data_IF_346268553401
#
_entry.id   IF_346268553401
#
_cell.length_a   1.000
_cell.length_b   1.000
_cell.length_c   1.000
_cell.angle_alpha   90.00
_cell.angle_beta   90.00
_cell.angle_gamma   90.00
#
_symmetry.space_group_name_H-M   'P 1'
#
loop_
_entity.id
_entity.type
_entity.pdbx_description
1 polymer ?
#
# COMPACT_ATOMS: atom_id res chain seq x y z
N UNK A 1 -2.28 -17.16 13.43
CA UNK A 1 -2.85 -16.60 13.50
C UNK A 1 -3.09 -14.83 13.45
N UNK A 2 -4.17 -14.31 12.41
CA UNK A 2 -3.79 -12.58 12.17
C UNK A 2 -3.78 -11.94 13.29
N UNK A 3 -2.64 -11.22 13.40
CA UNK A 3 -1.99 -10.29 14.93
C UNK A 3 -3.29 -9.10 14.43
N UNK A 4 -3.65 -9.55 15.96
CA UNK A 4 -5.04 -8.23 16.73
C UNK A 4 -3.98 -6.94 17.68
N UNK A 5 -3.22 -6.55 16.42
CA UNK A 5 -2.77 -5.09 16.96
C UNK A 5 -3.54 -4.16 17.48
N UNK A 6 -4.56 -3.75 17.08
CA UNK A 6 -5.21 -2.87 17.91
C UNK A 6 -6.23 -3.14 18.93
N UNK A 7 -6.61 -4.39 19.24
CA UNK A 7 -6.80 -4.86 19.90
C UNK A 7 -6.19 -4.96 21.37
N UNK A 8 -5.21 -4.78 21.33
CA UNK A 8 -4.14 -4.89 22.55
C UNK A 8 -3.74 -2.93 22.62
N UNK A 9 -4.28 -2.21 22.05
CA UNK A 9 -4.65 -1.03 22.26
C UNK A 9 -5.69 -0.59 23.15
N UNK A 10 -6.79 -1.47 22.98
CA UNK A 10 -7.70 -1.20 23.40
C UNK A 10 -8.46 -1.36 25.33
N UNK A 11 -8.95 -0.11 25.82
CA UNK A 11 -9.29 -1.02 26.99
C UNK A 11 -10.34 -2.09 27.24
N UNK A 12 -10.84 -2.51 28.36
CA UNK A 12 -11.46 -3.48 28.76
C UNK A 12 -12.85 -3.48 27.96
N UNK A 13 -13.72 -2.60 28.13
CA UNK A 13 -15.12 -2.43 27.35
C UNK A 13 -14.95 -2.58 25.91
N UNK A 14 -13.95 -1.76 25.26
CA UNK A 14 -13.49 -1.82 24.18
C UNK A 14 -13.49 -3.08 23.48
N UNK A 15 -12.54 -3.65 24.37
CA UNK A 15 -11.87 -5.50 23.95
C UNK A 15 -13.55 -6.13 23.99
N UNK A 16 -14.43 -5.96 24.82
CA UNK A 16 -15.29 -6.84 24.81
C UNK A 16 -16.46 -6.38 23.79
N UNK A 17 -16.72 -4.88 23.62
CA UNK A 17 -17.55 -4.43 22.04
C UNK A 17 -16.67 -5.07 20.98
N UNK A 18 -15.59 -5.00 20.85
CA UNK A 18 -14.36 -5.63 19.44
C UNK A 18 -14.68 -7.58 19.60
N UNK A 19 -14.89 -7.72 20.76
CA UNK A 19 -15.14 -9.35 20.61
C UNK A 19 -16.76 -9.61 20.08
N UNK A 20 -17.42 -8.75 21.02
CA UNK A 20 -19.18 -9.34 20.21
C UNK A 20 -19.34 -8.56 18.85
N UNK A 21 -18.57 -7.84 18.41
CA UNK A 21 -18.43 -7.20 17.18
C UNK A 21 -18.25 -8.56 15.87
N UNK A 22 -16.91 -8.62 16.54
CA UNK A 22 -15.73 -9.85 15.74
C UNK A 22 -16.68 -11.27 15.54
N UNK A 23 -16.95 -11.59 16.66
CA UNK A 23 -17.76 -12.59 16.68
C UNK A 23 -19.57 -12.78 15.95
N UNK A 24 -19.84 -12.32 15.48
CA UNK A 24 -21.16 -11.88 15.45
C UNK A 24 -21.13 -11.17 13.67
N UNK A 25 -19.88 -10.39 13.62
CA UNK A 25 -19.93 -10.52 11.97
C UNK A 25 -19.48 -12.02 11.10
N UNK A 26 -18.65 -12.63 11.79
CA UNK A 26 -18.32 -14.49 11.60
C UNK A 26 -19.69 -14.90 11.31
N UNK A 27 -20.88 -15.00 12.00
CA UNK A 27 -21.52 -15.82 11.87
C UNK A 27 -22.72 -14.85 11.07
N UNK A 28 -22.07 -13.51 10.55
CA UNK A 28 -22.97 -12.95 9.74
C UNK A 28 -24.60 -12.78 10.51
N UNK A 29 -24.69 -12.35 11.83
CA UNK A 29 -25.49 -12.19 12.32
C UNK A 29 -26.67 -10.71 11.98
N UNK A 30 -28.22 -11.00 11.58
CA UNK A 30 -28.79 -9.93 11.70
C UNK A 30 -28.95 -8.81 13.00
N UNK A 31 -28.17 -9.41 14.00
CA UNK A 31 -28.32 -8.46 15.45
C UNK A 31 -27.15 -8.69 15.99
N UNK A 32 -26.42 -8.63 16.89
CA UNK A 32 -25.33 -8.63 17.72
C UNK A 32 -25.68 -7.71 19.06
N UNK A 33 -25.49 -8.49 20.24
CA UNK A 33 -25.79 -7.62 21.32
C UNK A 33 -24.08 -7.60 21.57
N UNK A 34 -23.47 -6.19 21.72
CA UNK A 34 -22.64 -5.39 21.67
C UNK A 34 -22.40 -4.86 23.34
N UNK A 35 -20.96 -4.56 24.05
CA UNK A 35 -21.02 -3.63 24.96
C UNK A 35 -20.88 -2.54 25.04
N UNK A 36 -21.74 -2.04 25.53
CA UNK A 36 -22.06 -0.20 25.36
C UNK A 36 -21.31 0.35 25.62
N UNK A 37 -20.80 1.27 24.42
CA UNK A 37 -20.01 2.29 24.48
C UNK A 37 -20.74 4.02 23.62
N UNK A 38 -19.94 4.75 23.72
CA UNK A 38 -20.41 6.09 22.93
C UNK A 38 -20.72 5.83 21.63
N UNK A 39 -20.87 6.74 20.76
CA UNK A 39 -21.06 6.27 19.23
C UNK A 39 -19.75 6.60 18.81
N UNK A 40 -19.02 7.46 19.31
CA UNK A 40 -17.50 8.03 18.97
C UNK A 40 -16.77 6.74 19.12
N UNK A 41 -16.67 5.97 20.09
CA UNK A 41 -15.92 4.74 20.53
C UNK A 41 -16.37 3.61 19.78
N UNK A 42 -17.66 2.96 19.75
CA UNK A 42 -18.25 1.73 18.75
C UNK A 42 -17.67 2.23 17.62
N UNK A 43 -17.44 3.26 16.97
CA UNK A 43 -17.20 3.42 15.81
C UNK A 43 -15.62 3.52 15.63
N UNK A 44 -14.83 3.67 16.51
CA UNK A 44 -13.95 3.96 16.61
C UNK A 44 -12.85 2.23 16.72
N UNK A 45 -13.37 1.46 17.58
CA UNK A 45 -13.40 0.02 17.83
C UNK A 45 -14.06 -0.91 16.40
N UNK A 46 -15.16 -0.24 15.81
CA UNK A 46 -15.51 -0.96 14.33
C UNK A 46 -14.48 -0.50 13.71
N UNK A 47 -13.99 0.47 13.43
CA UNK A 47 -12.81 0.72 12.54
C UNK A 47 -12.02 0.20 12.38
N UNK A 48 -11.02 0.09 13.83
CA UNK A 48 -10.10 -0.69 14.35
C UNK A 48 -9.79 -2.45 14.14
N UNK A 49 -11.19 -2.62 14.18
CA UNK A 49 -11.46 -4.05 14.10
C UNK A 49 -11.09 -4.41 12.88
N UNK A 50 -11.59 -3.69 11.60
CA UNK A 50 -11.51 -3.97 10.35
C UNK A 50 -10.12 -3.68 10.18
N UNK A 51 -9.29 -3.25 10.27
CA UNK A 51 -7.74 -3.07 10.67
C UNK A 51 -7.32 -4.21 10.48
N UNK A 52 -7.78 -4.67 12.26
CA UNK A 52 -6.75 -6.20 12.45
C UNK A 52 -7.29 -7.55 11.74
N UNK A 53 -9.02 -7.20 11.01
CA UNK A 53 -9.24 -8.19 10.24
C UNK A 53 -9.79 -7.94 8.68
N UNK A 54 -8.92 -7.94 8.01
CA UNK A 54 -9.50 -8.07 6.64
C UNK A 54 -10.50 -8.90 5.79
N UNK A 55 -10.64 -9.86 6.49
CA UNK A 55 -11.25 -11.13 6.52
C UNK A 55 -12.99 -10.63 6.56
N UNK A 56 -12.81 -9.99 7.01
CA UNK A 56 -14.36 -9.34 7.44
C UNK A 56 -15.39 -8.75 6.27
N UNK A 57 -14.30 -8.40 5.08
CA UNK A 57 -14.65 -7.39 3.95
C UNK A 57 -15.93 -6.91 3.50
N UNK A 58 -17.29 -7.87 3.96
CA UNK A 58 -18.33 -8.05 3.36
C UNK A 58 -18.96 -6.72 4.74
N UNK A 59 -18.80 -6.60 5.75
CA UNK A 59 -19.68 -5.38 6.70
C UNK A 59 -19.10 -4.38 6.52
N UNK A 60 -20.31 -3.49 5.80
CA UNK A 60 -19.98 -2.13 5.58
C UNK A 60 -20.05 -1.04 6.99
N UNK A 61 -20.71 -1.30 7.60
CA UNK A 61 -21.53 -0.03 8.90
C UNK A 61 -22.45 -1.06 9.72
N UNK A 62 -22.70 -0.42 10.46
CA UNK A 62 -24.21 -0.77 11.20
C UNK A 62 -25.00 0.05 11.92
N UNK A 63 -25.92 -0.01 12.37
CA UNK A 63 -26.95 0.81 13.44
C UNK A 63 -27.34 0.28 14.64
N UNK A 64 -27.78 1.01 15.60
CA UNK A 64 -27.65 0.37 17.08
C UNK A 64 -28.53 0.98 17.99
N UNK A 65 -29.09 0.22 18.88
CA UNK A 65 -30.23 0.90 19.35
C UNK A 65 -30.11 0.45 20.82
N UNK A 66 -29.99 1.33 21.96
CA UNK A 66 -29.96 0.65 23.48
C UNK A 66 -31.16 1.63 24.26
N UNK A 67 -31.44 0.40 25.40
CA UNK A 67 -32.58 0.98 26.20
C UNK A 67 -31.45 1.42 27.43
N UNK A 68 -31.96 2.30 28.22
CA UNK A 68 -31.38 3.03 29.11
C UNK A 68 -30.95 2.55 30.43
N UNK A 69 -31.35 1.10 30.95
CA UNK A 69 -30.74 0.30 31.64
C UNK A 69 -29.82 -1.05 31.29
N UNK A 70 -29.55 -0.61 30.42
CA UNK A 70 -28.93 -2.19 29.42
C UNK A 70 -27.39 -1.67 29.41
N UNK A 71 -26.27 -2.71 30.20
CA UNK A 71 -25.02 -2.53 29.25
C UNK A 71 -24.58 -2.63 28.08
N UNK A 72 -25.64 -3.40 27.30
CA UNK A 72 -25.33 -3.55 26.13
C UNK A 72 -26.29 -2.96 24.86
N UNK A 73 -25.69 -2.48 23.75
CA UNK A 73 -26.66 -2.46 22.98
C UNK A 73 -26.56 -3.29 21.86
N UNK A 74 -28.06 -3.47 21.01
CA UNK A 74 -28.11 -4.33 19.77
C UNK A 74 -27.94 -3.11 18.63
N UNK A 75 -26.89 -4.10 18.33
CA UNK A 75 -26.45 -3.33 16.88
C UNK A 75 -26.58 -4.44 15.45
N UNK A 76 -27.43 -4.06 14.69
CA UNK A 76 -27.95 -4.31 13.21
C UNK A 76 -26.85 -3.84 11.93
N UNK A 77 -25.89 -5.18 11.76
CA UNK A 77 -25.07 -4.36 10.84
C UNK A 77 -25.39 -4.51 9.52
N UNK A 78 -25.09 -3.64 8.83
CA UNK A 78 -25.53 -3.75 7.34
C UNK A 78 -24.10 -4.35 6.20
N UNK A 79 -24.41 -5.25 5.79
CA UNK A 79 -23.81 -6.41 4.99
C UNK A 79 -23.74 -6.03 3.40
N UNK A 80 -22.56 -6.19 2.62
CA UNK A 80 -22.43 -5.71 1.53
C UNK A 80 -23.23 -6.34 0.42
N UNK A 81 -23.31 -7.68 0.99
CA UNK A 81 -23.78 -8.82 0.14
C UNK A 81 -24.91 -9.69 1.00
N UNK A 82 -25.37 -10.18 0.53
CA UNK A 82 -26.86 -11.47 0.94
C UNK A 82 -25.73 -12.65 1.74
N UNK A 83 -26.03 -12.98 2.72
CA UNK A 83 -25.67 -14.09 3.34
C UNK A 83 -24.92 -15.40 2.83
N UNK A 84 -25.96 -15.89 1.63
CA UNK A 84 -24.95 -16.76 0.48
C UNK A 84 -24.16 -16.01 -0.19
N UNK A 85 -23.93 -15.05 -1.10
CA UNK A 85 -22.89 -14.47 -1.57
C UNK A 85 -22.09 -14.33 -0.86
N UNK A 86 -22.18 -13.38 0.27
CA UNK A 86 -20.45 -13.82 1.43
C UNK A 86 -19.83 -14.86 1.51
N UNK A 87 -20.80 -15.80 1.84
CA UNK A 87 -20.43 -17.35 1.86
C UNK A 87 -19.42 -17.51 0.58
N UNK A 88 -20.08 -17.54 -0.80
CA UNK A 88 -19.83 -18.04 -2.05
C UNK A 88 -18.08 -17.14 -2.59
N UNK A 89 -18.18 -15.59 -1.83
CA UNK A 89 -16.60 -14.79 -1.88
C UNK A 89 -15.99 -15.10 -0.66
N UNK A 90 -15.71 -15.50 0.72
CA UNK A 90 -15.39 -16.30 1.11
C UNK A 90 -14.29 -17.12 0.78
N UNK A 91 -15.02 -18.04 0.51
CA UNK A 91 -14.44 -19.56 -0.84
C UNK A 91 -13.49 -19.10 -1.80
N UNK A 92 -14.03 -18.19 -2.38
CA UNK A 92 -13.31 -17.73 -3.50
C UNK A 92 -12.29 -16.85 -3.08
N UNK A 93 -12.06 -16.10 -2.61
CA UNK A 93 -11.09 -15.30 -1.41
C UNK A 93 -10.31 -15.92 -0.92
N UNK A 94 -10.69 -16.97 -0.15
CA UNK A 94 -9.39 -18.35 0.65
C UNK A 94 -9.09 -19.09 -1.06
N UNK A 95 -10.01 -19.88 -1.44
CA UNK A 95 -9.09 -20.08 -2.75
C UNK A 95 -7.59 -19.65 -3.82
N UNK A 96 -8.29 -18.50 -3.61
CA UNK A 96 -7.29 -17.60 -4.49
C UNK A 96 -5.96 -16.84 -3.46
N UNK A 97 -5.94 -16.69 -2.06
CA UNK A 97 -5.23 -16.51 -1.11
C UNK A 97 -4.08 -17.89 -1.16
N UNK A 98 -4.67 -18.89 -1.07
CA UNK A 98 -4.03 -19.97 -0.80
C UNK A 98 -3.51 -20.72 -2.26
N UNK A 99 -3.43 -20.15 -3.35
CA UNK A 99 -2.89 -20.28 -4.41
C UNK A 99 -1.87 -19.20 -4.62
N UNK A 100 -1.95 -17.65 -4.32
CA UNK A 100 -0.64 -16.78 -4.02
C UNK A 100 0.28 -17.22 -3.05
N UNK A 101 -0.08 -17.39 -1.81
CA UNK A 101 0.43 -17.89 -0.98
C UNK A 101 1.28 -18.85 -0.75
N UNK A 102 0.77 -20.64 -1.88
CA UNK A 102 2.24 -21.39 -2.57
C UNK A 102 2.66 -20.72 -3.01
N UNK A 103 3.17 -19.62 -3.99
CA UNK A 103 4.01 -19.31 -4.89
C UNK A 103 5.36 -18.52 -3.94
N UNK A 104 4.67 -18.38 -2.45
CA UNK A 104 5.99 -18.09 -1.45
C UNK A 104 6.38 -19.04 -0.74
N UNK A 105 5.84 -20.21 -0.49
CA UNK A 105 6.23 -21.28 0.22
C UNK A 105 8.06 -21.65 -0.37
N UNK A 106 8.75 -21.48 1.27
CA UNK A 106 10.30 -21.79 0.82
C UNK A 106 10.94 -20.64 0.66
N UNK A 107 10.56 -19.67 0.79
CA UNK A 107 10.97 -18.20 0.49
C UNK A 107 11.02 -17.77 2.10
N UNK A 108 12.50 -16.79 2.34
CA UNK A 108 12.55 -16.19 3.47
C UNK A 108 11.35 -14.94 3.58
N UNK A 109 11.01 -14.62 4.51
CA UNK A 109 9.69 -13.96 5.40
C UNK A 109 10.17 -12.27 4.38
N UNK A 110 11.75 -12.00 4.13
CA UNK A 110 11.76 -11.27 3.16
C UNK A 110 11.50 -11.42 1.78
N UNK A 111 11.95 -12.22 1.24
CA UNK A 111 11.57 -13.00 -0.27
C UNK A 111 9.95 -12.71 -0.52
N UNK A 112 9.46 -13.38 0.54
CA UNK A 112 7.68 -12.96 0.54
C UNK A 112 7.05 -11.96 0.78
N UNK A 113 7.53 -11.02 1.75
CA UNK A 113 7.16 -9.98 1.63
C UNK A 113 7.25 -8.94 0.45
N UNK A 114 8.30 -9.14 -0.62
CA UNK A 114 8.71 -8.66 -1.79
C UNK A 114 7.85 -9.39 -2.90
N UNK A 115 7.54 -10.62 -2.83
CA UNK A 115 6.47 -11.66 -3.44
C UNK A 115 4.99 -11.11 -3.36
N UNK A 116 4.52 -10.43 -2.20
CA UNK A 116 3.01 -9.50 -2.08
C UNK A 116 3.30 -8.14 -2.51
N UNK A 117 4.24 -7.52 -2.50
CA UNK A 117 4.80 -5.85 -2.74
C UNK A 117 4.37 -6.56 -4.23
N UNK A 118 5.44 -6.92 -5.16
CA UNK A 118 5.49 -7.20 -6.79
C UNK A 118 4.17 -7.60 -7.45
N UNK A 119 3.26 -8.77 -6.56
CA UNK A 119 1.82 -8.73 -7.06
C UNK A 119 0.93 -7.83 -6.84
N UNK A 120 1.20 -7.23 -5.66
CA UNK A 120 0.23 -5.99 -5.36
C UNK A 120 0.76 -4.70 -7.00
N UNK A 121 1.58 -4.54 -7.49
CA UNK A 121 2.52 -3.75 -8.50
C UNK A 121 2.12 -4.15 -9.51
N UNK A 122 2.40 -5.57 -9.94
CA UNK A 122 1.58 -5.84 -10.99
C UNK A 122 0.41 -6.19 -11.81
N UNK A 123 -0.48 -6.60 -10.43
CA UNK A 123 -1.90 -6.99 -10.85
C UNK A 123 -2.82 -6.43 -10.27
N UNK A 124 -2.95 -5.06 -9.35
CA UNK A 124 -3.75 -4.15 -8.89
C UNK A 124 -3.39 -2.89 -9.32
N UNK A 125 -4.62 -2.45 -10.27
CA UNK A 125 -4.43 -1.17 -10.66
C UNK A 125 -5.66 -0.45 -9.91
N UNK A 126 -4.78 0.76 -9.63
CA UNK A 126 -5.71 1.73 -9.07
C UNK A 126 -7.28 2.57 -9.07
N UNK A 127 -7.92 2.49 -8.32
CA UNK A 127 -9.47 2.29 -8.87
C UNK A 127 -9.81 4.04 -8.26
N UNK A 128 -9.67 4.77 -9.35
CA UNK A 128 -9.85 6.29 -9.30
C UNK A 128 -11.61 6.74 -9.21
N UNK A 129 -12.13 5.59 -9.64
CA UNK A 129 -13.88 5.68 -9.21
C UNK A 129 -14.02 5.56 -7.55
N UNK A 130 -13.20 4.65 -6.82
CA UNK A 130 -13.44 4.16 -5.69
C UNK A 130 -14.93 3.76 -5.24
N UNK A 131 -14.83 2.67 -5.95
CA UNK A 131 -15.82 1.44 -5.75
C UNK A 131 -16.04 1.03 -4.39
N UNK A 132 -17.11 0.73 -3.53
CA UNK A 132 -17.00 0.15 -2.47
C UNK A 132 -15.92 -1.08 -2.07
N UNK A 133 -15.97 -2.09 -3.00
CA UNK A 133 -15.43 -3.04 -2.95
C UNK A 133 -14.49 -2.98 -2.92
N UNK A 134 -13.94 -2.35 -3.64
CA UNK A 134 -12.33 -1.36 -3.75
C UNK A 134 -11.47 -1.02 -2.59
N UNK A 135 -12.26 -0.81 -1.74
CA UNK A 135 -11.46 -0.51 0.25
C UNK A 135 -11.53 -2.01 0.50
N UNK A 136 -11.90 -3.09 0.13
CA UNK A 136 -11.50 -4.12 0.67
C UNK A 136 -11.28 -5.64 -0.10
N UNK A 137 -10.48 -6.60 0.73
CA UNK A 137 -9.39 -7.78 -0.08
C UNK A 137 -9.92 -8.27 -1.52
N UNK A 138 -11.75 -8.29 -1.78
CA UNK A 138 -12.29 -8.14 -2.80
C UNK A 138 -11.78 -7.80 -3.81
N UNK A 139 -11.63 -6.89 -3.96
CA UNK A 139 -11.09 -5.46 -5.10
C UNK A 139 -9.86 -5.96 -5.48
N UNK A 140 -8.35 -6.29 -4.70
CA UNK A 140 -7.56 -6.52 -5.68
C UNK A 140 -7.52 -7.95 -5.50
N UNK A 141 -8.06 -8.60 -4.82
CA UNK A 141 -7.42 -9.83 -5.33
C UNK A 141 -8.84 -10.77 -6.22
N UNK A 142 -9.75 -10.30 -6.40
CA UNK A 142 -10.84 -10.97 -7.28
C UNK A 142 -10.92 -9.74 -8.36
N UNK A 143 -10.84 -8.99 -8.67
CA UNK A 143 -11.21 -7.48 -9.46
C UNK A 143 -10.15 -7.15 -9.92
N UNK A 144 -8.90 -7.08 -9.45
CA UNK A 144 -7.51 -5.92 -9.67
C UNK A 144 -7.56 -4.63 -9.72
N UNK A 145 -8.37 -4.68 -8.89
CA UNK A 145 -8.61 -2.83 -8.43
C UNK A 145 -8.87 -2.54 -7.05
N UNK A 146 -7.89 -1.61 -6.42
CA UNK A 146 -7.92 -1.21 -5.16
C UNK A 146 -7.49 -0.04 -4.43
N UNK A 147 -8.27 0.61 -3.91
CA UNK A 147 -7.91 1.96 -3.28
C UNK A 147 -7.11 1.66 -2.40
N UNK A 148 -5.95 2.41 -1.81
CA UNK A 148 -5.08 2.54 -0.22
C UNK A 148 -5.64 1.64 0.42
N UNK A 149 -6.53 1.62 1.18
CA UNK A 149 -7.30 0.78 2.35
C UNK A 149 -7.08 -0.73 1.77
N UNK A 150 -8.10 -0.89 0.32
CA UNK A 150 -8.17 -2.49 -0.31
C UNK A 150 -6.89 -3.04 -0.44
N UNK A 151 -5.46 -1.68 -0.89
CA UNK A 151 -4.57 -2.80 -0.95
C UNK A 151 -3.71 -3.56 0.27
N UNK A 152 -3.73 -1.83 1.32
CA UNK A 152 -3.23 -2.93 2.81
C UNK A 152 -3.63 -3.52 3.13
N UNK A 153 -5.35 -3.83 3.14
CA UNK A 153 -5.96 -4.97 3.71
C UNK A 153 -5.36 -6.24 3.07
N UNK A 154 -4.89 -6.29 1.58
CA UNK A 154 -4.86 -7.40 1.05
C UNK A 154 -3.20 -7.86 1.13
N UNK A 155 -2.23 -7.05 1.24
CA UNK A 155 -1.02 -7.06 2.10
C UNK A 155 -1.22 -7.74 3.38
N UNK A 156 -1.93 -6.97 4.30
CA UNK A 156 -1.72 -7.64 5.57
C UNK A 156 -2.48 -9.14 5.17
N UNK A 157 -3.61 -9.57 4.62
CA UNK A 157 -4.06 -10.64 4.83
C UNK A 157 -3.32 -12.39 4.64
N UNK A 158 -2.42 -11.35 3.25
CA UNK A 158 -1.41 -12.52 2.70
C UNK A 158 -0.16 -12.32 3.48
N UNK A 159 0.34 -11.06 4.45
CA UNK A 159 1.36 -11.35 5.15
C UNK A 159 1.13 -12.06 6.39
N UNK A 160 -0.45 -12.10 7.10
CA UNK A 160 -0.79 -13.28 8.10
C UNK A 160 -0.25 -14.65 7.72
N UNK A 161 -1.57 -14.64 6.42
CA UNK A 161 -1.35 -16.01 5.88
C UNK A 161 0.02 -16.59 5.72
N UNK A 162 1.07 -16.02 5.32
CA UNK A 162 2.72 -16.30 5.23
C UNK A 162 3.63 -16.27 6.94
N UNK A 163 2.82 -15.70 7.84
CA UNK A 163 3.49 -15.46 9.01
C UNK A 163 4.38 -14.60 9.08
N UNK A 164 4.17 -13.63 8.51
CA UNK A 164 4.79 -11.97 8.23
C UNK A 164 4.21 -11.56 9.36
N UNK A 165 4.67 -10.51 10.42
CA UNK A 165 4.15 -9.65 11.14
C UNK A 165 3.36 -8.15 10.68
N UNK A 166 2.36 -7.82 9.95
CA UNK A 166 1.70 -6.69 9.39
C UNK A 166 0.83 -6.24 10.09
N UNK A 167 0.82 -4.74 10.23
CA UNK A 167 -0.16 -4.20 10.55
C UNK A 167 -0.68 -3.16 9.67
N UNK A 168 -1.87 -2.74 9.48
CA UNK A 168 -2.08 -1.30 8.72
C UNK A 168 -2.05 -0.41 9.40
N UNK A 169 -1.20 0.65 8.68
CA UNK A 169 -1.40 1.95 9.19
C UNK A 169 -2.21 2.97 8.68
N UNK A 170 -2.57 4.16 9.15
CA UNK A 170 -3.85 4.61 8.44
C UNK A 170 -3.50 6.43 8.99
N UNK A 171 -3.21 7.30 7.90
CA UNK A 171 -2.83 9.09 8.71
C UNK A 171 -4.07 9.20 9.05
N UNK A 172 -3.73 10.76 9.48
CA UNK A 172 -4.77 11.70 9.74
C UNK A 172 -4.96 12.39 8.31
N UNK A 173 -6.20 12.75 7.40
CA UNK A 173 -6.36 13.53 6.82
C UNK A 173 -5.81 15.06 7.49
N UNK A 174 -5.48 15.98 6.53
CA UNK A 174 -4.90 17.43 6.45
C UNK A 174 -5.57 18.42 5.59
N UNK A 175 -6.80 18.84 5.43
CA UNK A 175 -7.92 19.32 4.76
C UNK A 175 -7.05 20.35 4.20
N UNK A 176 -6.67 21.18 5.75
CA UNK A 176 -6.39 22.78 4.87
C UNK A 176 -4.93 22.70 4.59
N UNK A 177 -4.30 20.97 4.10
CA UNK A 177 -3.37 21.09 3.20
C UNK A 177 -3.31 20.53 2.06
N UNK A 178 -4.32 20.49 1.63
CA UNK A 178 -5.21 19.92 0.57
C UNK A 178 -5.71 18.32 0.35
N UNK A 179 -5.00 17.74 1.64
CA UNK A 179 -5.11 16.35 1.50
C UNK A 179 -6.67 15.81 2.45
N UNK A 180 -7.63 15.96 1.17
CA UNK A 180 -8.99 15.81 1.85
C UNK A 180 -9.49 14.11 2.30
N UNK A 181 -8.49 13.25 2.36
CA UNK A 181 -9.09 11.97 2.56
C UNK A 181 -7.82 11.19 3.71
N UNK A 182 -8.06 9.98 4.22
CA UNK A 182 -6.87 9.81 5.14
C UNK A 182 -6.16 8.35 4.02
N UNK A 183 -4.81 8.47 4.14
CA UNK A 183 -4.25 7.55 3.56
C UNK A 183 -3.95 6.44 4.45
N UNK A 184 -3.93 5.05 3.55
CA UNK A 184 -3.66 3.70 4.74
C UNK A 184 -2.23 3.14 4.22
N UNK A 185 -1.26 1.83 4.53
CA UNK A 185 -0.48 1.28 4.16
C UNK A 185 -0.30 0.52 5.38
N UNK A 186 0.77 -0.27 5.01
CA UNK A 186 1.45 -1.40 6.58
C UNK A 186 2.67 -0.82 6.87
N UNK A 187 2.85 -1.65 7.87
CA UNK A 187 4.17 -1.39 9.01
C UNK A 187 4.46 -3.43 9.27
N UNK A 188 5.27 -3.27 8.56
CA UNK A 188 5.92 -5.02 8.52
C UNK A 188 6.90 -5.33 9.02
N UNK A 189 7.38 -6.49 9.50
CA UNK A 189 7.77 -7.06 10.64
C UNK A 189 8.70 -8.11 9.42
N UNK A 190 9.56 -8.45 8.64
CA UNK A 190 9.70 -9.51 7.77
C UNK A 190 11.01 -10.81 8.40
N UNK A 191 11.67 -9.25 9.14
CA UNK A 191 12.76 -10.27 10.05
C UNK A 191 12.98 -9.51 11.45
N UNK A 192 13.89 -8.63 12.16
CA UNK A 192 13.70 -8.64 13.55
C UNK A 192 13.09 -6.89 13.76
N UNK A 193 13.19 -6.08 12.37
CA UNK A 193 13.09 -4.81 12.60
C UNK A 193 11.90 -4.69 11.79
N UNK A 194 10.75 -3.46 12.67
CA UNK A 194 9.69 -3.17 11.73
C UNK A 194 10.33 -1.81 10.57
N UNK A 195 9.28 -1.77 9.74
CA UNK A 195 9.46 -1.57 8.11
C UNK A 195 8.18 -0.61 8.00
N UNK A 196 7.97 0.63 7.20
CA UNK A 196 6.80 0.91 6.63
C UNK A 196 7.31 0.10 4.72
N UNK A 197 6.26 -0.05 4.54
CA UNK A 197 5.34 -0.43 3.06
C UNK A 197 4.41 0.05 2.41
N UNK A 198 4.83 0.96 1.43
CA UNK A 198 3.37 1.34 0.66
C UNK A 198 2.88 0.85 -0.48
N UNK A 199 2.83 0.03 -0.83
CA UNK A 199 2.71 -0.81 -2.13
C UNK A 199 1.51 -0.16 -2.95
N UNK A 200 1.07 0.92 -2.33
CA UNK A 200 -0.35 2.03 -3.07
C UNK A 200 1.05 3.11 -3.47
N UNK A 201 2.00 3.52 -2.88
CA UNK A 201 2.86 4.60 -3.48
C UNK A 201 3.60 3.89 -4.71
N UNK A 202 3.56 3.06 -4.56
CA UNK A 202 4.86 2.01 -5.53
C UNK A 202 3.87 1.72 -6.78
N UNK A 203 3.03 1.17 -6.69
CA UNK A 203 2.08 1.05 -7.51
C UNK A 203 1.95 2.29 -8.72
N UNK A 204 0.97 3.62 -8.15
CA UNK A 204 1.47 4.92 -8.65
C UNK A 204 2.31 5.11 -9.63
N UNK A 205 4.17 4.79 -8.99
CA UNK A 205 5.18 5.47 -9.55
C UNK A 205 5.34 4.57 -10.74
N UNK A 206 4.78 3.23 -11.41
CA UNK A 206 5.32 2.74 -11.99
C UNK A 206 5.08 2.60 -13.80
N UNK A 207 5.01 4.28 -13.75
CA UNK A 207 4.25 4.73 -15.12
C UNK A 207 4.99 4.76 -16.51
N UNK A 208 6.25 4.18 -15.88
CA UNK A 208 7.23 3.95 -17.40
C UNK A 208 7.47 2.02 -17.15
N UNK A 209 6.78 1.53 -16.31
CA UNK A 209 6.72 0.11 -16.86
C UNK A 209 8.10 -0.61 -15.74
N UNK A 210 9.00 0.61 -14.84
CA UNK A 210 9.83 -0.37 -14.25
C UNK A 210 9.29 -0.56 -13.12
N UNK A 211 9.65 -1.98 -12.06
CA UNK A 211 9.17 -2.39 -10.90
C UNK A 211 9.62 -1.22 -9.98
N UNK A 212 8.92 -0.34 -9.21
CA UNK A 212 9.05 0.86 -8.27
C UNK A 212 8.69 0.26 -6.23
N UNK A 213 10.41 0.40 -5.99
CA UNK A 213 10.43 -0.06 -4.29
C UNK A 213 11.09 1.50 -3.43
N UNK A 214 10.17 2.21 -4.20
CA UNK A 214 10.56 3.90 -3.45
C UNK A 214 9.46 3.60 -1.70
N UNK A 215 8.83 2.88 -1.84
CA UNK A 215 8.21 2.88 -0.26
C UNK A 215 8.10 1.48 0.31
N UNK A 216 9.08 0.76 0.05
CA UNK A 216 9.36 -0.57 0.47
C UNK A 216 10.13 -0.86 1.30
N UNK A 217 10.31 -0.82 2.73
CA UNK A 217 11.41 -0.66 3.48
C UNK A 217 11.78 0.40 4.34
N UNK A 218 10.81 0.96 4.16
CA UNK A 218 11.13 2.85 4.91
C UNK A 218 11.17 2.79 6.68
N UNK A 219 12.15 3.53 7.21
CA UNK A 219 11.99 4.03 8.13
C UNK A 219 11.19 5.45 8.52
N UNK A 220 10.69 5.39 9.81
CA UNK A 220 9.58 6.75 10.19
C UNK A 220 10.47 8.02 9.33
N UNK A 221 11.64 7.94 9.56
CA UNK A 221 12.38 9.44 9.21
C UNK A 221 12.07 9.66 7.14
N UNK A 222 11.95 8.51 6.79
CA UNK A 222 12.05 8.31 5.55
C UNK A 222 10.70 8.83 5.06
N UNK A 223 10.00 7.46 5.13
CA UNK A 223 8.39 7.98 4.98
C UNK A 223 7.64 9.33 5.47
N UNK A 224 7.80 9.68 6.88
CA UNK A 224 7.31 11.08 6.84
C UNK A 224 7.90 12.34 6.20
N UNK A 225 8.64 12.37 5.10
CA UNK A 225 9.10 12.98 4.05
C UNK A 225 7.73 13.77 3.57
N UNK A 226 6.78 12.58 3.17
CA UNK A 226 5.82 12.54 2.32
C UNK A 226 4.37 12.35 2.80
N UNK A 227 4.40 11.55 3.99
CA UNK A 227 2.84 10.80 4.75
C UNK A 227 2.78 12.08 5.88
N UNK A 228 1.67 11.75 6.27
CA UNK A 228 0.82 12.91 7.15
C UNK A 228 0.93 11.75 8.41
N UNK A 229 0.63 12.19 9.45
CA UNK A 229 0.69 12.26 10.83
C UNK A 229 -0.13 10.96 10.95
N UNK A 230 0.17 9.95 11.80
CA UNK A 230 -0.54 8.66 11.88
C UNK A 230 -1.58 8.73 13.00
N UNK A 231 -3.14 8.45 12.43
CA UNK A 231 -4.37 8.49 13.49
C UNK A 231 -3.98 7.56 14.58
N UNK A 232 -3.33 6.50 14.56
CA UNK A 232 -3.32 5.68 15.76
C UNK A 232 -1.60 5.26 15.86
N UNK A 233 -0.82 4.80 16.91
CA UNK A 233 0.17 4.66 17.08
C UNK A 233 0.71 3.29 16.59
N UNK A 234 1.80 3.38 16.19
CA UNK A 234 2.20 1.88 15.48
C UNK A 234 3.51 1.37 15.64
N UNK A 235 4.13 0.51 16.08
CA UNK A 235 5.55 0.03 16.24
C UNK A 235 6.51 0.93 15.65
N UNK A 236 7.83 1.45 16.15
CA UNK A 236 8.65 2.70 15.69
C UNK A 236 9.37 1.75 14.64
N UNK A 237 9.21 2.29 12.92
CA UNK A 237 10.58 2.23 12.42
C UNK A 237 11.49 2.07 12.48
N UNK A 238 12.87 2.39 12.78
CA UNK A 238 14.05 2.88 13.52
C UNK A 238 15.02 3.44 12.40
N UNK A 239 15.20 2.51 11.32
CA UNK A 239 16.00 3.10 10.17
C UNK A 239 15.33 2.42 9.05
N UNK A 240 16.14 2.42 7.77
CA UNK A 240 15.71 2.03 6.70
C UNK A 240 16.67 1.01 5.77
N UNK A 241 17.50 0.38 7.02
CA UNK A 241 18.30 -1.26 6.44
C UNK A 241 17.83 -1.53 5.97
N UNK A 242 17.10 -2.09 5.78
CA UNK A 242 15.92 -3.04 4.45
C UNK A 242 15.66 -2.56 3.80
N UNK A 243 15.95 -1.21 2.59
CA UNK A 243 15.96 -0.14 1.66
C UNK A 243 15.55 -0.92 0.50
N UNK A 244 15.29 -1.16 -0.48
CA UNK A 244 15.54 -2.08 -1.85
C UNK A 244 16.78 -1.40 -2.32
N UNK A 245 16.70 -0.53 -2.63
CA UNK A 245 17.16 0.11 -3.31
C UNK A 245 18.85 0.23 -2.65
N UNK A 246 19.09 0.36 -1.46
CA UNK A 246 20.53 0.16 -1.12
C UNK A 246 20.62 -2.00 -0.41
N UNK A 247 20.07 -2.79 -0.68
CA UNK A 247 20.28 -3.90 -0.62
C UNK A 247 20.58 -4.16 -2.08
N UNK A 248 19.99 -3.01 -2.90
CA UNK A 248 20.33 -3.61 -4.01
C UNK A 248 21.45 -3.35 -5.09
N UNK A 249 22.36 -2.75 -4.45
CA UNK A 249 23.44 -1.51 -4.22
C UNK A 249 22.91 -0.75 -5.40
N UNK A 250 21.69 -0.08 -5.68
CA UNK A 250 21.04 0.91 -6.38
C UNK A 250 20.78 2.36 -5.58
N UNK A 251 21.80 2.47 -4.56
CA UNK A 251 21.94 3.63 -3.76
C UNK A 251 22.89 4.13 -4.17
N UNK A 252 22.91 5.64 -5.18
CA UNK A 252 24.68 6.15 -5.50
C UNK A 252 24.27 7.81 -4.69
N UNK A 253 25.39 7.82 -4.99
CA UNK A 253 26.40 9.20 -4.23
C UNK A 253 27.32 9.54 -5.27
N UNK A 254 27.26 9.72 -6.42
CA UNK A 254 28.34 10.42 -7.55
C UNK A 254 28.13 10.50 -8.80
N UNK A 255 27.98 11.31 -9.56
CA UNK A 255 27.37 11.63 -10.50
C UNK A 255 27.47 10.53 -11.25
N UNK A 256 28.79 9.91 -11.62
CA UNK A 256 30.01 9.56 -12.88
C UNK A 256 29.45 7.49 -12.53
N UNK A 257 28.95 7.40 -11.17
CA UNK A 257 28.36 6.20 -10.74
C UNK A 257 27.00 5.92 -11.87
N UNK A 258 26.25 7.10 -11.47
CA UNK A 258 25.14 7.27 -12.27
C UNK A 258 25.06 6.88 -13.85
N UNK A 259 25.99 7.84 -14.68
CA UNK A 259 26.33 7.83 -15.82
C UNK A 259 26.54 6.45 -16.31
N UNK A 260 28.01 5.68 -15.72
CA UNK A 260 28.50 4.46 -16.01
C UNK A 260 27.49 3.52 -15.76
N UNK A 261 26.68 3.30 -15.18
CA UNK A 261 25.35 2.55 -14.73
C UNK A 261 24.32 2.89 -15.91
N UNK A 262 24.20 3.80 -16.33
CA UNK A 262 22.83 4.35 -17.12
C UNK A 262 23.76 3.42 -19.17
N UNK A 263 25.20 3.95 -18.89
CA UNK A 263 25.56 3.17 -19.81
C UNK A 263 25.82 1.98 -20.03
N UNK A 264 25.89 1.09 -18.71
CA UNK A 264 25.53 -0.54 -18.77
C UNK A 264 24.21 -0.88 -18.82
N UNK A 265 23.09 -0.06 -18.71
CA UNK A 265 21.58 -0.57 -18.37
C UNK A 265 21.51 -0.52 -20.06
N UNK A 266 21.71 0.48 -20.85
CA UNK A 266 21.66 0.77 -22.24
C UNK A 266 22.60 -0.29 -23.03
N UNK A 267 23.64 -0.56 -22.82
CA UNK A 267 24.50 -1.87 -23.56
C UNK A 267 24.13 -3.21 -22.88
N UNK A 268 23.13 -2.99 -21.89
CA UNK A 268 22.67 -4.83 -21.85
C UNK A 268 20.85 -4.84 -21.86
N UNK A 269 20.41 -3.88 -22.83
CA UNK A 269 19.17 -3.51 -23.67
C UNK A 269 18.20 -3.34 -22.39
N UNK A 270 18.43 -3.12 -21.17
CA UNK A 270 17.50 -2.43 -20.35
C UNK A 270 16.14 -1.37 -20.38
N UNK A 271 15.87 -1.39 -20.36
CA UNK A 271 14.42 -0.80 -21.01
C UNK A 271 14.43 0.65 -19.96
N UNK A 272 14.77 0.46 -18.84
CA UNK A 272 14.69 1.36 -17.64
C UNK A 272 15.79 1.03 -16.92
N UNK A 273 16.48 2.06 -16.21
CA UNK A 273 17.27 2.52 -14.74
C UNK A 273 16.82 2.94 -13.72
N UNK A 274 16.35 2.64 -12.73
CA UNK A 274 16.15 2.92 -11.79
C UNK A 274 17.10 3.19 -10.17
N UNK A 275 16.84 4.49 -9.65
CA UNK A 275 17.93 4.24 -8.48
C UNK A 275 17.92 5.35 -7.69
N UNK A 276 18.48 5.18 -6.34
CA UNK A 276 18.27 6.28 -5.23
C UNK A 276 19.05 6.97 -5.05
N UNK A 277 19.22 8.22 -4.85
CA UNK A 277 20.36 9.26 -4.95
C UNK A 277 20.64 9.86 -3.63
N UNK A 278 21.90 9.57 -2.96
CA UNK A 278 21.99 9.91 -1.96
C UNK A 278 23.61 10.63 -1.96
N UNK A 279 23.68 11.66 -2.79
CA UNK A 279 24.87 12.01 -3.32
C UNK A 279 24.63 14.11 -2.55
N UNK A 280 23.44 14.00 -2.12
CA UNK A 280 23.43 15.58 -1.17
C UNK A 280 21.44 15.43 -1.87
N UNK A 281 21.12 17.08 -1.69
CA UNK A 281 19.52 16.97 -1.47
C UNK A 281 19.74 17.29 -3.17
N UNK A 282 18.58 16.26 -4.06
CA UNK A 282 17.85 16.50 -4.87
C UNK A 282 17.54 18.11 -5.53
N UNK A 283 17.68 18.56 -6.21
CA UNK A 283 17.36 19.61 -6.78
C UNK A 283 16.93 19.58 -7.94
N UNK A 284 16.95 20.51 -8.68
CA UNK A 284 16.29 21.00 -10.68
C UNK A 284 17.58 20.81 -11.13
N UNK A 285 18.82 21.55 -10.89
CA UNK A 285 20.18 21.31 -11.58
C UNK A 285 20.40 20.33 -11.94
N UNK A 286 20.39 19.40 -10.48
CA UNK A 286 21.01 17.37 -10.25
C UNK A 286 19.72 17.27 -11.36
N UNK A 287 18.77 17.07 -11.44
CA UNK A 287 17.68 16.23 -12.21
C UNK A 287 18.09 16.63 -13.63
N UNK A 288 17.92 18.11 -14.02
CA UNK A 288 18.47 18.11 -15.17
C UNK A 288 19.69 17.68 -15.95
N UNK A 289 20.47 17.60 -14.81
CA UNK A 289 21.72 16.85 -15.48
C UNK A 289 21.77 15.34 -15.71
N UNK A 290 21.02 14.98 -14.60
CA UNK A 290 20.57 12.99 -14.84
C UNK A 290 19.69 13.15 -16.35
N UNK A 291 19.33 13.86 -16.58
CA UNK A 291 18.28 14.07 -18.06
C UNK A 291 18.82 14.26 -18.91
N UNK A 292 20.13 15.25 -19.27
CA UNK A 292 20.59 15.20 -20.57
C UNK A 292 21.60 14.31 -20.12
N UNK A 293 21.87 13.28 -19.49
CA UNK A 293 23.03 12.30 -19.31
C UNK A 293 22.38 11.20 -20.14
N UNK A 294 21.33 10.64 -19.50
CA UNK A 294 20.14 10.16 -20.27
C UNK A 294 19.65 10.53 -21.57
N UNK A 295 19.33 11.20 -21.82
CA UNK A 295 18.87 11.62 -23.36
C UNK A 295 20.65 11.77 -24.26
N UNK A 296 21.49 12.21 -24.15
CA UNK A 296 22.77 11.78 -24.26
C UNK A 296 23.04 10.46 -25.16
N UNK A 297 22.59 9.97 -23.92
CA UNK A 297 23.29 8.17 -23.45
C UNK A 297 22.03 7.31 -24.89
N UNK A 298 20.80 8.17 -24.28
CA UNK A 298 19.35 7.30 -25.69
C UNK A 298 19.60 7.33 -26.90
N UNK A 299 20.76 8.92 -27.82
CA UNK A 299 20.53 9.35 -28.83
C UNK A 299 21.72 8.63 -29.78
N UNK A 300 22.92 8.30 -28.93
CA UNK A 300 23.83 7.31 -29.12
C UNK A 300 23.52 6.15 -29.88
N UNK A 301 21.95 5.68 -29.21
CA UNK A 301 21.60 4.15 -29.48
C UNK A 301 20.53 4.74 -30.55
N UNK A 302 20.22 6.10 -30.97
CA UNK A 302 19.09 5.95 -32.11
C UNK A 302 17.63 6.10 -31.51
N UNK A 303 17.35 6.21 -29.81
CA UNK A 303 16.50 6.11 -28.59
C UNK A 303 16.54 7.38 -28.19
N UNK A 304 15.25 7.72 -27.31
CA UNK A 304 14.87 8.83 -26.45
C UNK A 304 15.06 8.04 -24.88
N UNK A 305 14.83 9.30 -24.06
CA UNK A 305 14.71 8.89 -22.18
C UNK A 305 13.68 9.94 -21.98
N UNK A 306 13.33 9.17 -20.96
CA UNK A 306 11.96 9.55 -20.18
C UNK A 306 12.50 9.48 -19.23
N UNK A 307 11.67 10.63 -17.96
CA UNK A 307 12.65 10.68 -16.37
C UNK A 307 11.33 10.56 -15.86
N UNK A 308 11.12 9.94 -14.68
CA UNK A 308 10.35 10.19 -13.50
C UNK A 308 11.05 10.46 -12.47
N UNK A 309 10.97 11.05 -11.43
CA UNK A 309 11.45 11.66 -10.15
C UNK A 309 10.87 11.50 -8.89
N UNK A 310 10.94 10.76 -8.00
CA UNK A 310 10.05 11.17 -6.65
C UNK A 310 10.89 11.68 -5.73
N UNK A 311 10.97 13.10 -5.60
CA UNK A 311 12.16 13.86 -4.89
C UNK A 311 11.85 13.49 -3.64
N UNK A 312 10.29 13.42 -2.72
CA UNK A 312 11.00 13.44 -1.32
C UNK A 312 12.10 12.08 -0.84
N UNK A 313 11.36 10.45 -2.10
CA UNK A 313 12.12 10.01 -1.71
C UNK A 313 13.48 9.55 -2.58
N UNK A 314 13.77 10.82 -2.96
CA UNK A 314 15.08 11.18 -4.02
C UNK A 314 15.10 9.48 -4.84
N UNK A 315 14.42 9.12 -5.31
CA UNK A 315 14.43 8.12 -6.38
C UNK A 315 14.00 8.66 -7.67
N UNK A 316 15.00 7.92 -8.58
CA UNK A 316 15.03 8.42 -10.40
C UNK A 316 14.47 7.39 -10.71
N UNK A 317 13.80 7.34 -12.06
CA UNK A 317 13.78 6.39 -12.86
C UNK A 317 13.94 6.98 -14.00
N UNK A 318 15.04 6.61 -14.91
CA UNK A 318 15.16 7.03 -16.48
C UNK A 318 14.80 5.65 -16.96
N UNK A 319 13.79 6.29 -18.07
CA UNK A 319 12.67 4.77 -19.21
C UNK A 319 13.96 5.19 -20.35
N UNK A 320 14.29 4.14 -21.32
CA UNK A 320 14.63 4.44 -22.12
C UNK A 320 14.15 3.60 -23.87
N UNK A 321 13.25 4.29 -24.56
CA UNK A 321 12.59 4.44 -25.63
C UNK A 321 12.60 4.39 -26.59
N UNK A 322 11.94 3.61 -27.69
CA UNK A 322 11.93 3.89 -29.22
C UNK A 322 11.54 5.20 -29.60
N UNK A 323 11.84 5.95 -30.60
CA UNK A 323 11.23 7.41 -30.83
C UNK A 323 9.59 7.07 -31.53
N UNK A 324 9.29 6.24 -31.69
CA UNK A 324 7.52 5.99 -31.98
C UNK A 324 6.96 6.23 -30.56
N UNK A 325 7.30 5.79 -29.42
CA UNK A 325 7.06 5.76 -27.76
C UNK A 325 6.93 7.04 -27.36
N UNK A 326 7.81 8.00 -28.08
CA UNK A 326 7.69 9.22 -27.74
C UNK A 326 6.81 9.76 -28.10
N UNK A 327 5.98 10.04 -29.07
CA UNK A 327 4.64 10.31 -29.55
C UNK A 327 3.48 10.30 -28.68
N UNK A 328 2.98 8.76 -27.97
CA UNK A 328 2.25 8.24 -27.09
C UNK A 328 2.13 8.77 -26.17
N UNK A 329 3.55 9.17 -25.21
CA UNK A 329 3.35 9.61 -24.22
C UNK A 329 2.88 10.89 -23.83
N UNK A 330 3.51 11.57 -25.26
CA UNK A 330 3.16 13.26 -25.34
C UNK A 330 1.92 13.22 -25.34
N UNK A 331 1.00 12.68 -25.91
CA UNK A 331 -0.20 12.30 -25.96
C UNK A 331 -1.03 12.01 -25.14
N UNK A 332 -0.53 10.82 -24.01
CA UNK A 332 -0.88 10.78 -22.54
C UNK A 332 -1.05 11.72 -22.07
N UNK A 333 0.09 12.56 -21.89
CA UNK A 333 0.66 14.13 -20.92
C UNK A 333 0.08 14.98 -20.94
N UNK A 334 -0.85 15.50 -22.57
CA UNK A 334 -1.65 16.16 -22.53
C UNK A 334 -2.82 15.64 -22.23
N UNK A 335 -2.99 14.46 -22.40
CA UNK A 335 -4.79 14.21 -21.57
C UNK A 335 -4.76 14.31 -20.34
N UNK A 336 -3.77 13.65 -19.76
CA UNK A 336 -3.88 14.53 -17.94
C UNK A 336 -3.56 15.18 -17.49
N UNK A 337 -3.28 16.50 -18.55
CA UNK A 337 -3.16 17.96 -17.95
C UNK A 337 -4.76 18.29 -18.32
N UNK A 338 -5.40 18.18 -19.34
CA UNK A 338 -6.96 18.77 -19.47
C UNK A 338 -7.70 17.91 -18.43
N UNK A 339 -7.42 16.78 -18.11
CA UNK A 339 -8.08 16.30 -16.87
C UNK A 339 -7.77 16.65 -15.42
N UNK A 340 -7.40 17.32 -14.93
CA UNK A 340 -6.52 18.18 -14.27
C UNK A 340 -7.22 19.79 -13.88
N UNK A 341 -7.82 20.33 -14.60
CA UNK A 341 -8.19 21.90 -14.98
C UNK A 341 -9.65 21.47 -14.37
#
# INVERSE_FOLDING_TARGET
MAQEYYYGQMNREEQEAYRGMFAGFCEIASEISVRRLDNRQLSDVFFRLRLDHPEIFYVESFQYRFTEDSQYVRMKPSYMFEKKKIKEHQKALEGRINRLTRQAQGKTKEEAEQFIHDFICENVTYDKLKKQYSHEIIGPLQQRVGVCEGIAKTVKILCDRLNIECIIAVSEAAPDQGIKYRHAWNVVKPGKTWYHLDATFDNSLGRYGAARFDYFNLGDRELFRDHQKLLYPVPACPDSGSFYYREQRLSLTKEEDVARRLKTALRKKQPYFVFHWRGGKLNRELVRFFYEEACRTAEEKGKFAALSVNVPQSVIEIAIRDRQAEKEIQEEEANEGELTE
#
